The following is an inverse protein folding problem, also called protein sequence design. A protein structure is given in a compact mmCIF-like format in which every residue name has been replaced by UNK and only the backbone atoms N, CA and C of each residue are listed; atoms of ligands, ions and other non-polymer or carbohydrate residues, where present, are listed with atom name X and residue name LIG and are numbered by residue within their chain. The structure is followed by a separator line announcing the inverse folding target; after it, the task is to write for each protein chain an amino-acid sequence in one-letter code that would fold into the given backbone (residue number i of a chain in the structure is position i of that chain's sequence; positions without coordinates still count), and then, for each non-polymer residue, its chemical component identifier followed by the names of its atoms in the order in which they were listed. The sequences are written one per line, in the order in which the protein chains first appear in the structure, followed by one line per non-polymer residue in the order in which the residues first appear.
data_IF_515374050776
#
_entry.id   IF_515374050776
#
_cell.length_a   1.000
_cell.length_b   1.000
_cell.length_c   1.000
_cell.angle_alpha   90.00
_cell.angle_beta   90.00
_cell.angle_gamma   90.00
#
_symmetry.space_group_name_H-M   'P 1'
#
loop_
_entity.id
_entity.type
_entity.pdbx_description
1 polymer ?
#
# COMPACT_ATOMS: atom_id res chain seq x y z
N UNK A 1 6.99 -41.65 -13.40
CA UNK A 1 6.61 -41.39 -12.23
C UNK A 1 6.71 -39.47 -12.93
N UNK A 2 5.34 -39.17 -12.70
CA UNK A 2 5.44 -37.61 -12.92
C UNK A 2 5.24 -36.76 -11.81
N UNK A 3 6.25 -35.98 -11.81
CA UNK A 3 6.30 -34.88 -10.80
C UNK A 3 5.65 -33.21 -10.93
N UNK A 4 4.50 -33.57 -10.42
CA UNK A 4 3.70 -32.18 -10.51
C UNK A 4 4.46 -30.76 -9.58
N UNK A 5 5.43 -30.04 -10.08
CA UNK A 5 5.65 -28.86 -9.82
C UNK A 5 4.60 -28.59 -9.46
N UNK A 6 4.34 -28.48 -7.65
CA UNK A 6 3.64 -27.29 -7.18
C UNK A 6 4.01 -26.29 -7.49
N UNK A 7 2.84 -25.10 -8.24
CA UNK A 7 3.61 -24.02 -8.67
C UNK A 7 3.43 -23.01 -7.47
N UNK A 8 5.32 -22.29 -7.67
CA UNK A 8 5.65 -21.90 -6.35
C UNK A 8 4.58 -20.61 -6.43
N UNK A 9 4.37 -20.55 -5.06
CA UNK A 9 3.41 -19.40 -4.85
C UNK A 9 4.10 -17.98 -4.80
N UNK A 10 3.58 -17.52 -5.29
CA UNK A 10 4.49 -15.80 -5.49
C UNK A 10 4.29 -14.99 -4.36
N UNK A 11 4.92 -14.42 -3.17
CA UNK A 11 5.00 -13.87 -2.24
C UNK A 11 4.30 -12.98 -2.53
N UNK A 12 3.57 -12.47 -0.81
CA UNK A 12 2.85 -11.39 -1.02
C UNK A 12 3.38 -9.80 -0.18
N UNK A 13 3.63 -8.73 -0.50
CA UNK A 13 3.89 -7.51 -0.23
C UNK A 13 3.15 -6.39 0.71
N UNK A 14 2.48 -6.29 1.70
CA UNK A 14 1.91 -4.96 2.34
C UNK A 14 2.87 -4.34 2.18
N UNK A 15 2.35 -2.73 1.51
CA UNK A 15 3.46 -1.36 1.04
C UNK A 15 2.65 -0.43 2.21
N UNK A 16 1.71 -0.65 3.12
CA UNK A 16 1.15 0.55 4.13
C UNK A 16 0.20 1.52 3.37
N UNK A 17 0.26 1.54 2.27
CA UNK A 17 -0.42 2.58 1.19
C UNK A 17 -1.92 2.01 1.50
N UNK A 18 -2.32 2.92 1.87
CA UNK A 18 -4.20 3.15 1.83
C UNK A 18 -4.04 3.81 0.67
N UNK A 19 -5.66 3.43 -0.08
CA UNK A 19 -5.92 3.64 -0.92
C UNK A 19 -7.69 3.90 -0.40
N UNK A 20 -8.46 5.19 -1.26
CA UNK A 20 -10.15 5.23 -1.15
C UNK A 20 -10.29 3.89 -1.86
N UNK A 21 -11.51 3.11 -1.81
CA UNK A 21 -11.77 1.84 -2.72
C UNK A 21 -12.60 2.18 -4.00
N UNK A 22 -12.64 3.24 -4.34
CA UNK A 22 -13.47 3.64 -5.59
C UNK A 22 -11.87 3.77 -6.33
N UNK A 23 -10.79 3.88 -5.99
CA UNK A 23 -9.37 4.14 -6.80
C UNK A 23 -8.87 2.85 -7.36
N UNK A 24 -8.82 1.84 -6.19
CA UNK A 24 -8.35 0.28 -6.59
C UNK A 24 -8.47 0.18 -8.19
N UNK A 25 -9.66 0.13 -9.02
CA UNK A 25 -9.42 -0.54 -10.33
C UNK A 25 -8.96 -0.07 -11.20
N UNK A 26 -8.90 1.41 -11.23
CA UNK A 26 -7.84 2.25 -12.09
C UNK A 26 -6.74 2.04 -11.52
N UNK A 27 -5.89 1.93 -10.16
CA UNK A 27 -4.38 1.49 -9.75
C UNK A 27 -4.54 0.42 -10.15
N UNK A 28 -5.09 -1.06 -10.06
CA UNK A 28 -4.58 -2.15 -10.56
C UNK A 28 -4.39 -2.21 -12.37
N UNK A 29 -5.70 -1.12 -13.26
CA UNK A 29 -5.44 -1.54 -14.69
C UNK A 29 -4.06 -0.79 -15.11
N UNK A 30 -3.79 0.63 -14.43
CA UNK A 30 -2.44 1.13 -14.09
C UNK A 30 -1.23 -0.22 -14.04
N UNK A 31 -1.08 -0.05 -12.96
CA UNK A 31 0.30 -1.76 -12.44
C UNK A 31 0.00 -3.06 -13.48
N UNK A 32 -1.21 -3.46 -13.89
CA UNK A 32 -1.14 -4.40 -15.14
C UNK A 32 -0.56 -4.13 -16.14
N UNK A 33 -0.78 -2.40 -16.46
CA UNK A 33 -0.24 -2.14 -18.19
C UNK A 33 1.63 -2.23 -18.65
N UNK A 34 1.76 -1.91 -17.16
CA UNK A 34 3.62 -2.30 -16.90
C UNK A 34 4.01 -3.78 -16.61
N UNK A 35 3.13 -4.40 -16.35
CA UNK A 35 3.46 -6.13 -16.12
C UNK A 35 3.06 -6.60 -14.54
N UNK A 36 3.08 -5.09 -13.25
CA UNK A 36 3.39 -5.29 -12.34
C UNK A 36 1.92 -6.26 -11.37
N UNK A 37 2.04 -7.84 -11.09
CA UNK A 37 0.92 -8.04 -10.45
C UNK A 37 0.53 -7.39 -8.72
N UNK A 38 -0.14 -6.69 -8.89
CA UNK A 38 -1.17 -6.37 -7.64
C UNK A 38 -2.61 -6.92 -7.17
N UNK A 39 -2.73 -7.03 -6.04
CA UNK A 39 -3.94 -6.78 -5.39
C UNK A 39 -4.31 -5.89 -4.26
N UNK A 40 -5.67 -5.97 -3.99
CA UNK A 40 -6.16 -5.21 -2.82
C UNK A 40 -6.71 -5.82 -1.84
N UNK A 41 -6.49 -5.78 -0.78
CA UNK A 41 -7.38 -5.99 0.63
C UNK A 41 -7.82 -4.92 1.42
N UNK A 42 -8.68 -5.31 2.03
CA UNK A 42 -9.15 -4.31 3.19
C UNK A 42 -7.92 -3.63 4.25
N UNK A 43 -7.66 -2.42 4.51
CA UNK A 43 -6.86 -2.26 5.22
C UNK A 43 -6.94 -2.63 6.99
N UNK A 44 -6.39 -3.53 7.46
CA UNK A 44 -6.52 -4.22 8.59
C UNK A 44 -6.35 -3.12 10.03
N UNK A 45 -5.83 -2.14 9.35
CA UNK A 45 -5.51 -1.32 10.49
C UNK A 45 -6.68 -0.61 11.08
N UNK A 46 -7.80 -0.50 10.42
CA UNK A 46 -8.79 0.13 10.37
C UNK A 46 -8.96 1.65 10.44
N UNK A 47 -7.61 2.29 10.14
CA UNK A 47 -7.39 3.82 9.93
C UNK A 47 -8.09 4.83 9.69
N UNK A 48 -8.55 4.38 8.60
CA UNK A 48 -9.10 5.58 7.10
C UNK A 48 -10.79 5.02 6.86
N UNK A 49 -11.36 5.47 6.97
CA UNK A 49 -12.55 5.48 6.54
C UNK A 49 -12.86 6.64 5.63
N UNK A 50 -13.93 6.24 4.43
CA UNK A 50 -13.76 6.77 3.06
C UNK A 50 -15.31 6.64 3.36
N UNK A 51 -16.22 8.32 3.04
CA UNK A 51 -17.05 8.28 2.64
C UNK A 51 -17.90 9.17 1.33
N UNK A 52 -18.98 9.87 1.24
CA UNK A 52 -18.82 10.35 -0.40
C UNK A 52 -18.32 12.03 -0.20
N UNK A 53 -18.13 12.37 0.95
CA UNK A 53 -17.82 13.49 1.11
C UNK A 53 -16.42 14.01 1.81
N UNK A 54 -15.44 13.01 1.69
CA UNK A 54 -14.32 12.85 2.35
C UNK A 54 -13.70 11.53 3.15
N UNK A 55 -12.86 11.81 3.96
CA UNK A 55 -12.10 10.73 4.73
C UNK A 55 -11.84 10.78 5.91
N UNK A 56 -12.01 10.11 6.95
CA UNK A 56 -11.49 10.47 8.56
C UNK A 56 -10.67 9.69 8.81
N UNK A 57 -9.97 9.83 9.53
CA UNK A 57 -8.75 9.54 10.34
C UNK A 57 -8.51 8.77 11.93
N UNK A 58 -8.12 7.68 11.91
CA UNK A 58 -7.57 7.64 13.50
C UNK A 58 -6.38 7.79 13.85
N UNK A 59 -5.95 8.82 14.66
CA UNK A 59 -4.39 9.04 14.60
C UNK A 59 -3.56 8.18 15.69
N UNK A 60 -4.57 6.98 16.00
CA UNK A 60 -3.82 5.88 17.25
C UNK A 60 -4.52 5.12 17.20
N UNK A 61 -4.01 3.81 17.37
CA UNK A 61 -5.10 2.57 17.44
C UNK A 61 -5.84 2.51 18.69
N UNK A 62 -5.31 3.26 19.71
CA UNK A 62 -6.23 2.97 21.07
C UNK A 62 -7.69 3.46 20.74
N UNK A 63 -7.09 4.21 19.78
CA UNK A 63 -8.91 5.51 19.47
C UNK A 63 -9.97 4.71 18.61
N UNK A 64 -9.18 3.36 18.33
CA UNK A 64 -9.90 2.20 16.90
C UNK A 64 -11.39 1.78 18.01
N UNK A 65 -11.62 1.66 19.17
CA UNK A 65 -12.60 1.37 19.95
C UNK A 65 -13.89 2.32 19.71
N UNK A 66 -13.08 3.70 19.74
CA UNK A 66 -14.07 5.12 19.35
C UNK A 66 -14.57 5.26 18.66
N UNK A 67 -13.56 4.97 17.70
CA UNK A 67 -13.87 5.24 16.34
C UNK A 67 -15.17 4.46 15.37
N UNK A 68 -15.27 3.59 16.06
CA UNK A 68 -16.70 3.01 16.02
C UNK A 68 -16.71 1.98 14.71
N UNK A 69 -18.26 1.47 14.22
CA UNK A 69 -18.04 0.85 13.08
C UNK A 69 -18.26 1.72 12.16
N UNK A 70 -18.33 1.13 10.15
CA UNK A 70 -18.50 1.75 9.53
C UNK A 70 -20.34 2.35 9.74
N UNK A 71 -20.37 3.83 9.48
CA UNK A 71 -21.29 4.33 9.59
C UNK A 71 -22.21 4.13 7.69
N UNK A 72 -23.31 4.40 7.33
CA UNK A 72 -23.93 4.09 6.51
C UNK A 72 -23.28 5.01 5.14
N UNK A 73 -22.94 4.07 4.42
CA UNK A 73 -22.36 4.76 3.02
C UNK A 73 -20.45 4.39 3.68
N UNK A 74 -20.46 4.55 4.13
CA UNK A 74 -18.27 4.36 5.06
C UNK A 74 -18.03 3.25 4.73
N UNK A 75 -16.90 2.67 3.95
CA UNK A 75 -16.13 1.91 3.66
C UNK A 75 -14.43 2.41 4.02
N UNK A 76 -13.87 0.72 4.74
CA UNK A 76 -12.76 1.18 4.72
C UNK A 76 -11.24 1.43 3.56
N UNK A 77 -10.44 1.92 4.27
CA UNK A 77 -9.36 2.01 3.13
C UNK A 77 -9.05 0.50 2.60
N UNK A 78 -8.60 0.83 1.24
CA UNK A 78 -7.83 -0.48 1.00
C UNK A 78 -6.37 -0.37 0.85
N UNK A 79 -5.32 -1.44 0.46
CA UNK A 79 -3.81 -1.72 0.89
C UNK A 79 -3.40 -2.53 -0.32
N UNK A 80 -2.46 -1.84 -0.94
CA UNK A 80 -1.88 -2.43 -2.21
C UNK A 80 -0.98 -3.04 -1.76
N UNK A 81 -1.25 -4.56 -2.02
CA UNK A 81 -0.35 -5.54 -2.20
C UNK A 81 0.30 -5.92 -3.45
N UNK A 82 1.60 -6.38 -3.29
CA UNK A 82 2.65 -6.52 -4.39
C UNK A 82 2.84 -8.00 -4.91
N UNK A 83 2.73 -8.65 -5.53
CA UNK A 83 3.18 -10.26 -5.17
C UNK A 83 3.96 -10.23 -6.36
N UNK A 84 5.49 -10.86 -5.87
CA UNK A 84 6.65 -10.45 -6.84
C UNK A 84 7.56 -10.97 -5.56
N UNK A 85 9.24 -11.03 -6.27
CA UNK A 85 9.73 -11.20 -5.37
C UNK A 85 10.06 -10.34 -4.77
N UNK A 86 10.87 -10.75 -3.32
CA UNK A 86 10.71 -9.48 -2.12
C UNK A 86 11.72 -7.88 -2.55
N UNK A 87 12.71 -8.25 -3.68
CA UNK A 87 13.39 -7.62 -4.32
C UNK A 87 12.61 -6.40 -5.47
N UNK A 88 12.04 -6.48 -5.99
CA UNK A 88 10.96 -6.51 -6.58
C UNK A 88 9.80 -5.81 -6.21
N UNK A 89 9.25 -6.54 -5.47
CA UNK A 89 7.95 -5.52 -4.97
C UNK A 89 8.51 -4.46 -3.45
N UNK A 90 9.58 -4.46 -2.93
CA UNK A 90 10.62 -3.35 -2.20
C UNK A 90 10.18 -2.16 -3.56
N UNK A 91 11.73 -2.49 -4.58
CA UNK A 91 11.31 -1.56 -5.65
C UNK A 91 9.87 -0.47 -6.24
N UNK A 92 9.17 -1.32 -6.61
CA UNK A 92 7.78 -1.37 -6.88
C UNK A 92 7.50 0.18 -5.87
N UNK A 93 7.18 -0.44 -4.79
CA UNK A 93 6.72 0.18 -3.46
C UNK A 93 7.59 1.81 -2.44
N UNK A 94 8.69 1.32 -2.96
CA UNK A 94 9.54 2.93 -2.83
C UNK A 94 9.67 3.94 -3.89
N UNK A 95 9.39 3.11 -5.14
CA UNK A 95 9.27 3.99 -5.74
C UNK A 95 7.50 4.71 -6.02
N UNK A 96 6.67 4.00 -5.80
CA UNK A 96 5.49 5.01 -5.82
C UNK A 96 5.67 5.74 -4.50
N UNK A 97 6.21 5.41 -3.60
CA UNK A 97 6.48 6.34 -2.34
C UNK A 97 7.56 7.99 -2.45
N UNK A 98 8.19 7.51 -3.59
CA UNK A 98 8.97 8.37 -3.98
C UNK A 98 8.87 9.45 -5.10
N UNK A 99 7.33 8.54 -5.60
CA UNK A 99 6.25 9.92 -6.56
C UNK A 99 5.54 10.33 -5.84
N UNK A 100 4.92 9.61 -4.72
CA UNK A 100 4.55 10.39 -3.73
C UNK A 100 4.63 11.50 -3.20
N UNK A 101 5.66 11.73 -2.80
CA UNK A 101 6.95 13.07 -2.65
C UNK A 101 7.16 13.89 -3.40
N UNK A 102 7.60 13.21 -4.76
CA UNK A 102 7.44 14.47 -5.90
C UNK A 102 5.85 14.81 -6.23
N UNK A 103 4.87 14.36 -5.76
CA UNK A 103 3.34 15.34 -6.11
C UNK A 103 2.77 15.61 -5.65
N UNK A 104 3.07 15.65 -3.99
CA UNK A 104 2.88 16.74 -3.32
C UNK A 104 3.42 17.75 -2.83
N UNK A 105 4.97 17.69 -3.49
CA UNK A 105 5.41 19.10 -3.33
C UNK A 105 6.83 18.73 -2.26
N UNK A 106 7.04 17.56 -2.39
CA UNK A 106 8.41 17.73 -0.80
C UNK A 106 7.80 17.69 0.75
N UNK A 107 6.46 16.95 1.28
CA UNK A 107 6.12 17.25 2.26
C UNK A 107 6.97 16.83 3.63
N UNK A 108 7.24 17.22 4.61
CA UNK A 108 7.79 16.57 5.93
C UNK A 108 7.76 15.26 5.99
N UNK A 109 8.95 14.56 5.94
CA UNK A 109 8.79 12.72 5.76
C UNK A 109 8.98 12.71 7.40
N UNK A 110 7.78 12.64 8.08
CA UNK A 110 7.48 12.04 9.67
C UNK A 110 7.82 10.50 9.74
N UNK A 111 7.78 9.81 9.03
CA UNK A 111 7.62 8.75 9.05
C UNK A 111 8.99 7.67 7.58
N UNK A 112 9.56 6.84 8.38
CA UNK A 112 10.93 6.27 7.34
C UNK A 112 9.94 6.00 6.34
N UNK A 113 11.19 5.19 5.18
CA UNK A 113 10.89 4.46 3.95
C UNK A 113 10.52 3.01 4.41
N UNK A 114 9.52 2.42 5.03
CA UNK A 114 9.33 1.13 5.04
C UNK A 114 8.93 0.47 3.73
N UNK A 115 10.02 -0.51 3.30
CA UNK A 115 9.90 -1.96 2.89
C UNK A 115 8.48 -2.51 2.73
N UNK A 116 7.67 -3.13 1.67
CA UNK A 116 6.90 -4.26 1.99
C UNK A 116 7.15 -4.92 2.84
N UNK A 117 6.04 -5.42 3.55
CA UNK A 117 5.99 -6.52 5.04
C UNK A 117 5.75 -7.72 4.38
N UNK A 118 6.01 -9.02 3.65
CA UNK A 118 5.52 -10.35 3.43
C UNK A 118 4.26 -10.50 4.21
N UNK A 119 3.02 -10.70 3.54
CA UNK A 119 2.18 -11.69 3.88
C UNK A 119 1.97 -13.10 4.16
N UNK A 120 2.12 -13.52 5.16
CA UNK A 120 1.77 -15.41 5.12
C UNK A 120 1.07 -15.85 3.90
N UNK A 121 0.73 -16.66 3.69
CA UNK A 121 0.14 -17.55 3.17
C UNK A 121 -1.17 -17.78 4.04
N UNK A 122 -0.92 -18.35 5.00
CA UNK A 122 -1.41 -18.95 5.48
C UNK A 122 -2.44 -17.83 6.55
N UNK A 123 -3.84 -18.25 6.62
CA UNK A 123 -5.13 -17.46 6.62
C UNK A 123 -5.01 -17.06 8.12
N UNK A 124 -4.58 -18.18 9.53
CA UNK A 124 -4.70 -17.67 10.98
C UNK A 124 -3.64 -16.67 11.02
N UNK A 125 -2.16 -17.01 10.55
CA UNK A 125 -1.06 -16.43 10.78
C UNK A 125 -1.36 -15.10 10.36
N UNK A 126 -1.99 -14.41 9.31
CA UNK A 126 -2.40 -13.45 8.49
C UNK A 126 -3.14 -12.97 9.54
N UNK A 127 -4.60 -13.27 10.29
CA UNK A 127 -4.85 -13.06 11.19
C UNK A 127 -4.34 -12.18 12.42
N UNK A 128 -3.98 -13.25 12.83
CA UNK A 128 -2.59 -12.95 13.42
C UNK A 128 -2.09 -11.79 13.77
N UNK A 129 -1.52 -11.42 12.61
CA UNK A 129 -0.72 -10.10 12.35
C UNK A 129 -1.46 -8.97 12.13
N UNK A 130 -2.76 -9.07 11.02
CA UNK A 130 -3.48 -7.62 11.46
C UNK A 130 -4.01 -7.41 12.65
N UNK A 131 -4.45 -7.86 13.18
CA UNK A 131 -5.17 -7.29 14.78
C UNK A 131 -3.94 -7.42 15.71
N UNK A 132 -2.54 -8.13 15.94
CA UNK A 132 -2.03 -8.20 16.75
C UNK A 132 -0.58 -7.01 16.82
N UNK A 133 -0.04 -7.45 15.27
CA UNK A 133 0.94 -6.19 15.16
C UNK A 133 0.56 -5.22 14.13
N UNK A 134 -0.30 -4.86 13.02
CA UNK A 134 -0.84 -3.98 12.34
C UNK A 134 -1.24 -2.85 12.76
N UNK A 135 -2.36 -3.28 14.26
CA UNK A 135 -2.78 -2.23 15.56
C UNK A 135 -1.92 -1.91 16.14
N UNK A 136 -0.64 -1.89 16.14
CA UNK A 136 0.37 -1.80 17.22
C UNK A 136 0.60 0.08 16.99
N UNK A 137 1.21 0.83 17.82
CA UNK A 137 1.23 2.00 17.66
C UNK A 137 2.53 2.31 16.31
N UNK A 138 3.17 1.36 16.68
CA UNK A 138 4.64 1.66 15.51
C UNK A 138 4.10 1.22 14.14
N UNK A 139 3.28 0.02 13.88
CA UNK A 139 2.98 -0.56 12.64
C UNK A 139 1.98 0.64 12.00
N UNK A 140 1.08 1.10 13.16
CA UNK A 140 -0.40 1.24 12.93
C UNK A 140 0.31 3.12 11.87
N UNK A 141 1.26 4.21 12.65
CA UNK A 141 1.54 4.96 11.81
C UNK A 141 2.43 4.45 10.63
N UNK A 142 2.58 3.44 10.16
CA UNK A 142 3.14 3.22 8.58
C UNK A 142 1.96 3.30 7.77
N UNK A 143 0.84 2.63 8.16
CA UNK A 143 -0.49 3.04 7.27
C UNK A 143 -0.83 4.81 6.66
N UNK A 144 -0.50 5.03 5.30
CA UNK A 144 -0.71 6.16 5.29
C UNK A 144 -1.89 6.67 4.22
N UNK A 145 -2.38 7.53 4.19
CA UNK A 145 -3.53 7.69 3.04
C UNK A 145 -2.96 9.37 2.33
N UNK A 146 -3.05 9.09 0.96
CA UNK A 146 -2.87 10.30 0.16
C UNK A 146 -4.05 10.65 -1.20
N UNK A 147 -4.52 11.88 -1.14
CA UNK A 147 -5.54 11.69 -2.41
C UNK A 147 -4.97 11.76 -3.79
N UNK A 148 -3.85 12.41 -4.23
CA UNK A 148 -3.49 12.24 -5.04
C UNK A 148 -2.64 10.66 -5.50
N UNK A 149 -2.38 9.96 -4.66
CA UNK A 149 -1.88 8.86 -4.18
C UNK A 149 -1.84 7.70 -5.92
N UNK A 150 -3.35 7.22 -6.30
CA UNK A 150 -3.22 6.98 -8.11
C UNK A 150 -2.16 7.87 -9.25
N UNK A 151 -2.37 9.09 -9.00
CA UNK A 151 -1.18 9.88 -10.33
C UNK A 151 0.08 9.35 -9.81
N UNK A 152 0.93 8.96 -8.53
CA UNK A 152 2.17 8.58 -7.92
C UNK A 152 2.31 7.24 -8.17
N UNK A 153 0.96 6.29 -8.48
CA UNK A 153 0.98 5.23 -8.97
C UNK A 153 1.26 5.39 -10.45
N UNK A 154 0.58 6.23 -11.53
CA UNK A 154 0.71 6.30 -12.69
C UNK A 154 1.98 6.54 -13.12
N UNK A 155 2.81 7.55 -12.49
CA UNK A 155 3.88 8.30 -12.23
C UNK A 155 5.22 6.81 -12.56
N UNK A 156 4.89 6.29 -11.51
CA UNK A 156 5.77 4.67 -10.98
C UNK A 156 6.03 4.01 -11.89
N UNK A 157 4.67 3.72 -13.13
CA UNK A 157 4.65 2.93 -13.65
C UNK A 157 5.36 3.19 -15.20
N UNK A 158 4.74 4.41 -14.91
CA UNK A 158 5.36 5.01 -16.86
C UNK A 158 7.27 5.14 -16.17
N UNK A 159 7.56 5.08 -15.25
CA UNK A 159 9.20 5.37 -15.00
C UNK A 159 9.89 4.08 -15.22
N UNK A 160 9.17 2.97 -14.82
CA UNK A 160 9.63 1.21 -14.43
C UNK A 160 10.49 1.32 -15.19
N UNK A 161 10.06 1.48 -16.68
CA UNK A 161 10.94 1.28 -17.90
C UNK A 161 12.39 1.70 -17.90
N UNK A 162 12.22 2.93 -17.79
CA UNK A 162 13.47 3.82 -17.93
C UNK A 162 14.33 4.45 -16.38
N UNK A 163 15.86 3.77 -16.47
CA UNK A 163 16.09 3.91 -14.82
C UNK A 163 16.69 5.29 -14.61
N UNK A 164 16.40 6.30 -15.66
CA UNK A 164 17.22 7.69 -15.84
C UNK A 164 15.85 8.42 -14.89
N UNK A 165 14.58 7.78 -15.43
CA UNK A 165 13.77 8.75 -14.57
C UNK A 165 13.21 8.37 -13.01
N UNK A 166 13.30 6.75 -12.94
CA UNK A 166 13.03 6.34 -12.06
C UNK A 166 14.51 6.79 -10.89
N UNK A 167 15.33 6.85 -11.12
CA UNK A 167 16.40 7.47 -10.50
C UNK A 167 16.47 9.37 -10.43
N UNK A 168 15.93 10.10 -11.01
CA UNK A 168 15.33 11.43 -10.81
C UNK A 168 14.29 11.38 -9.57
N UNK A 169 13.07 10.55 -9.98
CA UNK A 169 12.32 10.37 -8.76
C UNK A 169 12.44 10.26 -7.50
N UNK A 170 13.67 9.07 -7.40
CA UNK A 170 14.27 8.79 -5.73
C UNK A 170 15.29 10.57 -5.58
N UNK A 171 15.90 10.77 -6.72
CA UNK A 171 16.74 11.81 -6.53
C UNK A 171 15.76 12.86 -6.06
N UNK A 172 14.81 13.52 -6.71
CA UNK A 172 13.84 14.23 -6.11
C UNK A 172 13.40 14.04 -4.98
N UNK A 173 13.08 12.95 -4.44
CA UNK A 173 11.88 12.93 -3.69
C UNK A 173 12.98 12.78 -2.38
N UNK A 174 13.89 13.21 -2.41
CA UNK A 174 15.15 13.41 -0.94
C UNK A 174 15.78 14.58 -0.75
N UNK A 175 15.67 15.56 -2.15
CA UNK A 175 16.32 17.01 -2.06
C UNK A 175 15.50 17.57 -1.21
#
# INVERSE_FOLDING_TARGET
MSGSKLGAVVPSFCSFLVFEPSQTELVMSLCRGTGWNVRFIPDPSKRYKFHKSGHSEVAQPRALADFGSLGEGETHGQLLVVEAERTEANNIIQLIRAANVVVEGFPDQKYGNPSGFEIPDDASEQSSIFKDIFQTNGFFELFSFKMERPVAVAMAVNAWSDRRIVYAIHKLSKS
#
